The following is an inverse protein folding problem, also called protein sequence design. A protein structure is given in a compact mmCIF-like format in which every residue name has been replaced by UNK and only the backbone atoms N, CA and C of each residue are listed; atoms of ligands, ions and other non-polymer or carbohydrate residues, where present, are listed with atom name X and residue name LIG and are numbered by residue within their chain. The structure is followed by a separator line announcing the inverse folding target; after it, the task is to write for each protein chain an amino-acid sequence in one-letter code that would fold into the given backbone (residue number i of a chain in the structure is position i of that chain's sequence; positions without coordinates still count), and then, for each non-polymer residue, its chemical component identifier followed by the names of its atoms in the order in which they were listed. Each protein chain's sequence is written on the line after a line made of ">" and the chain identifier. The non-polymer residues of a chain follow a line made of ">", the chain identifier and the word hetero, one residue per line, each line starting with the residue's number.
data_IF_438929477788
#
_entry.id   IF_438929477788
#
_cell.length_a   1.000
_cell.length_b   1.000
_cell.length_c   1.000
_cell.angle_alpha   90.00
_cell.angle_beta   90.00
_cell.angle_gamma   90.00
#
_symmetry.space_group_name_H-M   'P 1'
#
loop_
_entity.id
_entity.type
_entity.pdbx_description
1 polymer ?
#
# COMPACT_ATOMS: atom_id res chain seq x y z
N UNK A 1 -27.48 -17.60 -11.68
CA UNK A 1 -26.67 -18.03 -12.81
C UNK A 1 -25.53 -17.41 -12.70
N UNK A 2 -24.61 -18.04 -12.11
CA UNK A 2 -22.79 -17.36 -12.17
C UNK A 2 -22.45 -16.24 -11.99
N UNK A 3 -22.14 -15.99 -11.09
CA UNK A 3 -21.48 -14.55 -10.75
C UNK A 3 -19.99 -14.59 -11.08
N UNK A 4 -19.65 -16.21 -11.39
CA UNK A 4 -18.33 -16.84 -11.79
C UNK A 4 -17.62 -16.27 -13.28
N UNK A 5 -18.68 -16.17 -14.08
CA UNK A 5 -18.35 -15.54 -15.50
C UNK A 5 -17.88 -14.60 -16.51
N UNK A 6 -17.79 -13.46 -15.17
CA UNK A 6 -16.70 -12.02 -15.73
C UNK A 6 -15.46 -12.35 -15.62
N UNK A 7 -14.87 -12.68 -15.32
CA UNK A 7 -13.47 -12.98 -14.54
C UNK A 7 -12.26 -12.83 -15.74
N UNK A 8 -12.58 -12.26 -16.89
CA UNK A 8 -11.62 -12.64 -17.96
C UNK A 8 -11.59 -11.30 -18.92
N UNK A 9 -11.61 -10.25 -18.13
CA UNK A 9 -10.68 -9.21 -18.66
C UNK A 9 -9.49 -8.59 -17.50
N UNK A 10 -8.44 -8.51 -17.59
CA UNK A 10 -7.54 -7.57 -16.39
C UNK A 10 -7.85 -6.20 -16.87
N UNK A 11 -8.88 -5.52 -15.72
CA UNK A 11 -9.42 -4.13 -15.42
C UNK A 11 -8.12 -3.87 -15.48
N UNK A 12 -7.34 -2.97 -16.51
CA UNK A 12 -6.80 -1.91 -16.25
C UNK A 12 -7.03 -0.59 -15.70
N UNK A 13 -6.46 0.23 -14.89
CA UNK A 13 -6.67 0.95 -14.31
C UNK A 13 -5.96 2.36 -15.15
N UNK A 14 -6.51 1.93 -16.31
CA UNK A 14 -5.91 3.11 -17.69
C UNK A 14 -7.21 4.50 -17.27
N UNK A 15 -7.94 3.99 -16.89
CA UNK A 15 -9.24 5.41 -16.50
C UNK A 15 -8.84 6.14 -15.14
N UNK A 16 -8.06 6.10 -14.33
CA UNK A 16 -6.96 6.54 -13.38
C UNK A 16 -6.31 7.69 -14.43
N UNK A 17 -5.49 7.15 -15.82
CA UNK A 17 -4.69 8.28 -16.19
C UNK A 17 -5.67 8.99 -16.80
N UNK A 18 -6.62 8.68 -17.54
CA UNK A 18 -7.80 9.88 -17.93
C UNK A 18 -8.04 10.83 -17.08
N UNK A 19 -8.53 10.49 -15.70
CA UNK A 19 -8.81 11.18 -14.65
C UNK A 19 -7.56 12.44 -14.57
N UNK A 20 -6.45 11.72 -14.31
CA UNK A 20 -5.35 12.29 -14.11
C UNK A 20 -4.90 13.35 -15.11
N UNK A 21 -5.13 13.11 -16.75
CA UNK A 21 -4.79 14.26 -17.66
C UNK A 21 -6.08 14.78 -17.86
N UNK A 22 -7.21 14.43 -17.40
CA UNK A 22 -8.64 15.74 -17.46
C UNK A 22 -8.18 16.68 -16.30
N UNK A 23 -8.36 16.26 -15.14
CA UNK A 23 -8.17 17.02 -13.74
C UNK A 23 -6.82 17.78 -13.19
N UNK A 24 -5.80 17.26 -13.44
CA UNK A 24 -4.45 17.81 -13.12
C UNK A 24 -4.13 19.34 -13.85
N UNK A 25 -4.54 19.49 -14.74
CA UNK A 25 -4.22 21.05 -15.10
C UNK A 25 -4.88 21.82 -13.97
N UNK A 26 -5.88 21.68 -13.69
CA UNK A 26 -7.23 22.40 -12.48
C UNK A 26 -6.15 22.34 -10.89
N UNK A 27 -5.41 21.19 -10.94
CA UNK A 27 -4.89 21.13 -9.91
C UNK A 27 -5.81 19.50 -9.25
N UNK A 28 -6.76 19.15 -9.80
CA UNK A 28 -7.85 18.00 -8.95
C UNK A 28 -9.25 19.14 -8.35
N UNK A 29 -9.17 20.73 -8.79
CA UNK A 29 -10.43 21.35 -8.52
C UNK A 29 -11.30 21.39 -8.89
N UNK A 30 -12.83 21.59 -8.69
CA UNK A 30 -14.06 21.92 -9.47
C UNK A 30 -14.34 20.56 -10.38
N UNK A 31 -13.61 19.13 -9.80
CA UNK A 31 -14.37 18.07 -10.12
C UNK A 31 -15.76 17.86 -10.67
N UNK A 32 -16.38 17.50 -11.85
CA UNK A 32 -16.99 17.61 -12.35
C UNK A 32 -18.41 16.18 -12.18
N UNK A 33 -19.02 16.14 -11.28
CA UNK A 33 -19.52 14.74 -10.63
C UNK A 33 -20.00 14.35 -12.11
N UNK A 34 -20.90 14.96 -12.98
CA UNK A 34 -21.69 14.50 -13.95
C UNK A 34 -20.78 14.14 -15.50
N UNK A 35 -19.18 14.45 -15.64
CA UNK A 35 -18.10 14.19 -16.49
C UNK A 35 -18.26 12.55 -16.67
N UNK A 36 -18.51 12.34 -17.62
CA UNK A 36 -18.57 11.06 -18.69
C UNK A 36 -17.29 10.45 -18.01
N UNK A 37 -15.63 10.79 -17.20
CA UNK A 37 -14.97 9.77 -16.90
C UNK A 37 -15.05 10.02 -15.40
N UNK A 38 -15.94 10.63 -14.42
CA UNK A 38 -16.13 11.02 -13.23
C UNK A 38 -17.26 9.63 -13.30
N UNK A 39 -18.12 9.55 -13.87
CA UNK A 39 -19.61 8.95 -13.97
C UNK A 39 -18.92 7.00 -14.16
N UNK A 40 -18.01 6.61 -15.10
CA UNK A 40 -17.22 5.55 -15.49
C UNK A 40 -16.18 4.94 -14.09
N UNK A 41 -15.49 6.18 -13.59
CA UNK A 41 -14.96 6.00 -12.35
C UNK A 41 -16.07 5.78 -11.14
N UNK A 42 -16.92 6.34 -11.09
CA UNK A 42 -17.84 6.14 -10.04
C UNK A 42 -18.78 5.02 -9.92
N UNK A 43 -18.89 4.03 -11.64
CA UNK A 43 -19.83 2.82 -11.29
C UNK A 43 -18.50 1.74 -10.97
N UNK A 44 -16.83 1.94 -11.68
CA UNK A 44 -15.55 1.33 -11.71
C UNK A 44 -15.71 1.17 -9.79
N UNK A 45 -15.15 1.83 -8.82
CA UNK A 45 -15.47 1.67 -7.98
C UNK A 45 -16.56 1.21 -7.01
N UNK A 46 -18.01 1.40 -7.62
CA UNK A 46 -19.29 0.54 -6.67
C UNK A 46 -18.38 -1.19 -7.68
N UNK A 47 -18.74 -1.12 -8.77
CA UNK A 47 -18.15 -2.56 -9.08
C UNK A 47 -17.82 -3.23 -8.54
N UNK A 48 -16.09 -3.08 -7.82
CA UNK A 48 -15.05 -3.14 -7.79
C UNK A 48 -14.67 -3.33 -5.98
N UNK A 49 -15.76 -2.49 -4.83
CA UNK A 49 -16.14 -2.07 -3.85
C UNK A 49 -14.41 -1.34 -3.77
N UNK A 50 -14.31 -0.03 -4.44
CA UNK A 50 -13.38 0.53 -4.12
C UNK A 50 -13.85 1.91 -4.03
N UNK A 51 -12.85 2.90 -3.60
CA UNK A 51 -12.57 4.38 -3.67
C UNK A 51 -11.49 5.05 -3.88
N UNK A 52 -11.04 6.00 -4.37
CA UNK A 52 -9.89 6.54 -4.91
C UNK A 52 -9.53 7.78 -4.25
N UNK A 53 -8.41 8.32 -4.49
CA UNK A 53 -7.94 9.88 -4.09
C UNK A 53 -6.87 10.66 -4.95
N UNK A 54 -7.05 11.50 -4.78
CA UNK A 54 -5.67 12.65 -5.17
C UNK A 54 -5.16 13.83 -4.47
N UNK A 55 -3.79 13.10 -4.01
CA UNK A 55 -3.26 14.00 -3.32
C UNK A 55 -1.75 14.54 -3.57
N UNK A 56 -1.47 15.81 -2.81
CA UNK A 56 -0.75 16.01 -3.05
C UNK A 56 0.21 15.98 -1.98
N UNK A 57 1.62 15.12 -2.08
CA UNK A 57 2.73 15.40 -0.81
C UNK A 57 3.16 16.64 -0.17
N UNK A 58 3.62 17.30 -0.86
CA UNK A 58 4.20 18.74 -0.49
C UNK A 58 3.43 19.19 0.21
N UNK A 59 1.85 19.59 -0.22
CA UNK A 59 1.31 20.09 0.66
C UNK A 59 0.64 19.11 1.90
N UNK A 60 1.10 17.78 1.97
CA UNK A 60 0.66 16.79 2.39
C UNK A 60 -1.34 17.06 2.68
N UNK A 61 -1.82 17.08 1.22
CA UNK A 61 -2.98 17.41 1.43
C UNK A 61 -4.20 16.37 0.58
N UNK A 62 -5.16 15.78 0.62
CA UNK A 62 -6.31 15.22 -0.09
C UNK A 62 -6.83 16.16 -0.65
N UNK A 63 -6.44 16.21 -2.13
CA UNK A 63 -7.25 17.44 -2.94
C UNK A 63 -8.54 16.59 -3.80
N UNK A 64 -8.60 15.36 -3.52
CA UNK A 64 -9.72 14.74 -4.00
C UNK A 64 -10.42 13.35 -3.25
N UNK A 65 -11.33 13.38 -2.77
CA UNK A 65 -11.83 11.38 -2.28
C UNK A 65 -13.39 11.49 -3.21
N UNK A 66 -13.42 10.18 -3.52
CA UNK A 66 -14.59 9.79 -4.52
C UNK A 66 -15.39 9.29 -3.07
N UNK A 67 -16.74 9.40 -3.51
CA UNK A 67 -17.85 9.02 -2.54
C UNK A 67 -18.07 7.95 -2.08
N UNK A 68 -17.23 6.57 -2.34
CA UNK A 68 -17.30 5.82 -1.71
C UNK A 68 -16.39 5.13 -0.29
N UNK A 69 -15.62 6.22 0.23
CA UNK A 69 -15.05 6.01 1.24
C UNK A 69 -16.13 6.31 2.67
N UNK A 70 -17.15 6.55 2.50
CA UNK A 70 -17.90 7.13 3.55
C UNK A 70 -18.56 5.23 3.60
N UNK A 71 -19.06 4.09 3.05
CA UNK A 71 -19.39 2.99 2.33
C UNK A 71 -18.53 1.74 3.05
N UNK A 72 -16.97 2.34 2.87
CA UNK A 72 -15.74 1.10 2.89
C UNK A 72 -14.99 1.65 4.43
N UNK A 73 -15.14 2.90 4.76
CA UNK A 73 -14.60 3.20 5.84
C UNK A 73 -15.24 4.30 6.79
N UNK A 74 -16.47 4.90 6.73
CA UNK A 74 -17.44 5.13 7.57
C UNK A 74 -17.24 6.77 7.30
N UNK A 75 -16.25 7.24 6.46
CA UNK A 75 -16.04 8.64 6.45
C UNK A 75 -15.98 9.65 5.19
N UNK A 76 -16.51 10.85 5.63
CA UNK A 76 -16.79 11.47 4.37
C UNK A 76 -15.74 11.85 3.91
N UNK A 77 -16.01 12.04 2.55
CA UNK A 77 -14.50 12.23 1.72
C UNK A 77 -14.08 13.63 2.10
N UNK A 78 -14.60 14.92 2.59
CA UNK A 78 -13.90 15.98 2.55
C UNK A 78 -13.35 15.63 3.84
N UNK A 79 -13.22 14.81 4.83
CA UNK A 79 -13.10 14.81 6.50
C UNK A 79 -11.99 13.46 6.16
N UNK A 80 -11.52 12.96 5.23
CA UNK A 80 -10.39 12.05 5.54
C UNK A 80 -9.06 12.43 5.50
N UNK A 81 -8.24 11.87 6.65
CA UNK A 81 -7.53 12.72 6.89
C UNK A 81 -6.19 11.63 7.20
N UNK A 82 -4.94 12.36 7.64
CA UNK A 82 -4.15 11.35 8.21
C UNK A 82 -4.13 10.63 9.60
N UNK A 83 -4.91 11.16 10.37
CA UNK A 83 -5.61 10.71 11.81
C UNK A 83 -6.43 10.19 12.06
N UNK A 84 -7.17 9.99 11.28
CA UNK A 84 -8.37 9.22 11.19
C UNK A 84 -8.29 7.49 10.84
N UNK A 85 -6.67 7.50 9.94
CA UNK A 85 -6.25 6.13 9.68
C UNK A 85 -5.73 6.02 10.25
N UNK A 86 -5.09 6.67 11.26
CA UNK A 86 -4.29 5.95 12.20
C UNK A 86 -5.16 5.46 13.76
N UNK A 87 -6.43 6.05 13.91
CA UNK A 87 -7.50 5.17 14.69
C UNK A 87 -8.11 4.21 14.61
N UNK A 88 -8.37 3.70 13.06
CA UNK A 88 -9.03 2.88 12.32
C UNK A 88 -8.09 1.58 12.03
N UNK A 89 -7.00 2.01 12.06
CA UNK A 89 -6.00 0.58 11.50
C UNK A 89 -6.00 -0.01 12.60
N UNK A 90 -5.92 -1.75 12.49
CA UNK A 90 -5.64 -2.94 13.20
C UNK A 90 -4.38 -2.63 14.34
N UNK A 91 -3.85 -3.03 15.74
CA UNK A 91 -3.00 -2.69 16.21
C UNK A 91 -2.11 -3.48 16.07
N UNK A 92 -1.82 -4.87 15.39
CA UNK A 92 -0.85 -5.52 14.95
C UNK A 92 -0.28 -4.83 13.57
N UNK A 93 -1.48 -3.97 12.66
CA UNK A 93 -0.78 -3.46 11.55
C UNK A 93 -0.42 -2.21 11.86
N UNK A 94 -0.28 -1.56 12.67
CA UNK A 94 0.33 0.37 13.44
C UNK A 94 1.66 0.05 12.26
N UNK A 95 2.70 -0.70 12.70
CA UNK A 95 3.92 -0.24 12.64
C UNK A 95 4.19 -0.47 11.03
N UNK A 96 3.22 -1.36 10.30
CA UNK A 96 3.76 -2.08 8.79
C UNK A 96 2.72 -0.35 8.45
N UNK A 97 1.79 0.49 8.35
CA UNK A 97 1.66 1.75 8.49
C UNK A 97 2.31 2.72 8.52
N UNK A 98 3.15 3.03 9.74
CA UNK A 98 4.25 4.13 10.31
C UNK A 98 5.34 3.84 8.91
N UNK A 99 5.70 2.57 9.09
CA UNK A 99 6.91 1.97 7.97
C UNK A 99 6.60 2.58 6.32
N UNK A 100 5.24 2.29 5.92
CA UNK A 100 4.04 2.46 4.24
C UNK A 100 4.82 3.90 4.66
N UNK A 101 4.00 4.83 5.19
CA UNK A 101 4.30 6.17 5.43
C UNK A 101 5.29 6.72 5.10
N UNK A 102 6.40 6.21 5.83
CA UNK A 102 7.86 6.47 5.98
C UNK A 102 8.66 6.33 4.16
N UNK A 103 8.23 4.74 4.00
CA UNK A 103 8.27 5.02 2.34
C UNK A 103 7.78 5.64 1.52
N UNK A 104 6.17 6.11 1.68
CA UNK A 104 5.60 7.02 0.86
C UNK A 104 6.31 8.07 0.55
N UNK A 105 6.64 8.71 1.72
CA UNK A 105 7.40 10.21 1.66
C UNK A 105 8.73 10.16 0.87
N UNK A 106 9.27 8.83 0.98
CA UNK A 106 10.95 8.90 0.81
C UNK A 106 10.89 8.65 -1.04
N UNK A 107 10.16 7.94 -1.39
CA UNK A 107 9.33 7.92 -2.59
C UNK A 107 9.11 9.44 -3.23
N UNK A 108 8.49 10.15 -2.87
CA UNK A 108 8.23 11.78 -3.52
C UNK A 108 9.30 11.74 -3.45
N UNK A 109 9.87 12.12 -2.32
CA UNK A 109 11.44 12.87 -2.69
C UNK A 109 12.54 12.41 -3.57
N UNK A 110 12.25 11.13 -3.81
CA UNK A 110 13.38 10.71 -4.48
C UNK A 110 12.67 11.48 -6.36
N UNK A 111 11.27 11.21 -6.17
CA UNK A 111 10.84 11.57 -7.49
C UNK A 111 11.15 13.19 -7.81
N UNK A 112 10.51 14.19 -6.50
CA UNK A 112 10.79 15.13 -6.32
C UNK A 112 11.96 16.04 -7.21
N UNK A 113 12.66 15.60 -6.61
CA UNK A 113 14.38 15.92 -6.55
C UNK A 113 15.02 15.85 -7.83
N UNK A 114 14.41 14.34 -8.03
CA UNK A 114 14.43 13.85 -9.98
C UNK A 114 13.67 14.89 -10.94
N UNK A 115 12.88 15.74 -10.59
CA UNK A 115 12.33 16.38 -10.91
C UNK A 115 11.27 15.45 -12.41
N UNK A 116 11.36 14.27 -11.62
CA UNK A 116 10.86 13.53 -13.07
C UNK A 116 10.51 11.92 -12.26
N UNK A 117 9.52 11.19 -13.80
CA UNK A 117 9.53 9.89 -13.04
C UNK A 117 7.97 9.36 -12.55
N UNK A 118 7.71 8.28 -11.89
CA UNK A 118 6.43 7.98 -11.10
C UNK A 118 7.05 6.70 -10.88
N UNK A 119 6.39 6.44 -9.45
CA UNK A 119 6.43 4.86 -8.83
C UNK A 119 5.29 4.42 -8.66
N UNK A 120 4.95 3.23 -8.05
CA UNK A 120 3.60 2.06 -7.64
C UNK A 120 4.07 1.32 -6.39
N UNK A 121 3.21 2.26 -5.26
CA UNK A 121 3.38 1.46 -4.08
C UNK A 121 2.23 0.44 -3.76
N UNK A 122 2.16 -0.72 -3.13
CA UNK A 122 1.00 -1.69 -2.91
C UNK A 122 1.16 -2.32 -1.52
N UNK A 123 -0.04 -2.10 -1.13
CA UNK A 123 0.08 -3.06 0.26
C UNK A 123 -1.34 -3.63 0.97
N UNK A 124 -1.47 -4.44 1.47
CA UNK A 124 -3.03 -4.92 2.57
C UNK A 124 -2.65 -4.04 4.06
N UNK A 125 -3.81 -3.94 4.55
CA UNK A 125 -3.70 -3.45 5.77
C UNK A 125 -5.48 -3.41 6.41
N UNK A 126 -4.96 -3.58 7.92
CA UNK A 126 -6.41 -3.99 8.18
C UNK A 126 -7.19 -2.50 8.76
N UNK A 127 -8.34 -2.36 8.54
CA UNK A 127 -8.98 -1.09 9.12
C UNK A 127 -10.41 -1.66 9.42
N UNK A 128 -10.81 -0.59 10.67
CA UNK A 128 -12.31 -0.72 11.41
C UNK A 128 -12.97 -0.44 10.41
N UNK A 129 -14.12 -0.85 9.53
CA UNK A 129 -15.27 -0.35 8.52
C UNK A 129 -16.39 -0.22 9.64
N UNK A 130 -17.36 0.99 9.09
CA UNK A 130 -18.72 1.36 9.82
C UNK A 130 -19.14 0.40 10.70
N UNK A 131 -19.64 -0.92 10.12
CA UNK A 131 -20.06 -2.10 11.09
C UNK A 131 -18.94 -2.24 12.31
N UNK A 132 -18.08 -1.40 12.58
CA UNK A 132 -17.26 -1.93 13.48
C UNK A 132 -16.00 -3.12 14.27
N UNK A 133 -16.47 -3.73 12.49
CA UNK A 133 -15.38 -5.50 12.38
C UNK A 133 -14.33 -4.46 11.42
N UNK A 134 -13.33 -5.84 11.17
CA UNK A 134 -11.72 -5.30 10.58
C UNK A 134 -12.09 -6.08 9.15
N UNK A 135 -11.91 -5.23 8.37
CA UNK A 135 -11.91 -5.48 6.83
C UNK A 135 -10.13 -5.18 6.45
N UNK A 136 -9.74 -6.24 5.70
CA UNK A 136 -8.35 -6.22 4.47
C UNK A 136 -8.73 -5.23 3.51
N UNK A 137 -7.75 -3.99 3.58
CA UNK A 137 -7.94 -3.33 2.50
C UNK A 137 -6.47 -3.32 1.63
N UNK A 138 -6.82 -3.27 0.27
CA UNK A 138 -5.83 -3.02 -0.47
C UNK A 138 -5.24 -2.02 -1.06
N UNK A 139 -4.63 -1.22 -0.50
CA UNK A 139 -3.74 0.15 -1.08
C UNK A 139 -2.88 0.34 -2.02
N UNK A 140 -3.07 0.84 -3.20
CA UNK A 140 -2.44 0.80 -4.41
C UNK A 140 -2.33 2.65 -4.44
N UNK A 141 -1.01 2.85 -4.29
CA UNK A 141 -0.26 4.33 -4.51
C UNK A 141 0.62 4.92 -5.88
N UNK A 142 -0.07 5.25 -7.18
CA UNK A 142 0.63 5.33 -8.21
C UNK A 142 0.81 7.14 -7.74
N UNK A 143 2.38 7.25 -7.86
CA UNK A 143 3.25 8.80 -7.73
C UNK A 143 3.05 8.88 -9.00
N UNK A 144 3.30 10.68 -9.40
CA UNK A 144 3.64 10.84 -10.25
C UNK A 144 4.63 12.37 -10.27
N UNK A 145 5.38 12.74 -10.66
CA UNK A 145 5.98 14.09 -10.97
C UNK A 145 5.11 14.84 -12.08
N UNK A 146 4.72 16.06 -11.34
CA UNK A 146 4.36 16.98 -12.44
C UNK A 146 4.82 18.33 -12.59
N UNK A 147 4.81 19.02 -13.40
CA UNK A 147 5.24 20.68 -13.43
C UNK A 147 3.60 21.44 -13.42
N UNK A 148 2.61 20.57 -13.55
CA UNK A 148 1.21 21.18 -13.91
C UNK A 148 0.42 20.94 -12.32
N UNK A 149 -0.16 21.35 -11.84
CA UNK A 149 -0.39 23.11 -11.67
C UNK A 149 0.46 24.19 -11.25
N UNK A 150 1.43 23.24 -10.50
CA UNK A 150 2.99 23.27 -9.92
C UNK A 150 4.06 22.17 -9.93
N UNK A 151 4.46 22.53 -9.55
CA UNK A 151 5.83 21.44 -9.39
C UNK A 151 5.68 20.55 -8.05
N UNK A 152 4.73 19.67 -8.53
CA UNK A 152 5.05 18.53 -7.36
C UNK A 152 4.62 17.04 -7.71
N UNK A 153 4.79 16.32 -6.46
CA UNK A 153 4.68 14.80 -6.66
C UNK A 153 2.85 14.80 -6.04
N UNK A 154 2.23 13.80 -7.27
CA UNK A 154 1.12 13.95 -6.68
C UNK A 154 0.68 12.27 -6.90
N UNK A 155 -0.53 11.72 -6.17
CA UNK A 155 -0.17 10.62 -5.60
C UNK A 155 -2.06 10.56 -5.90
N UNK A 156 -2.40 9.06 -7.17
CA UNK A 156 -3.47 8.73 -7.09
C UNK A 156 -3.85 7.29 -6.46
N UNK A 157 -4.33 7.28 -5.07
CA UNK A 157 -4.63 6.27 -3.63
C UNK A 157 -6.05 6.04 -4.62
N UNK A 158 -5.70 4.39 -4.91
CA UNK A 158 -6.71 3.29 -5.30
C UNK A 158 -6.89 2.31 -3.77
N UNK A 159 -8.23 2.12 -3.15
CA UNK A 159 -8.31 1.57 -1.86
C UNK A 159 -9.73 0.24 -2.42
N UNK A 160 -9.04 -0.77 -2.22
CA UNK A 160 -9.95 -1.57 -2.32
C UNK A 160 -10.20 -2.63 -1.53
N UNK A 161 -11.43 -2.33 -0.87
CA UNK A 161 -12.04 -3.47 0.11
C UNK A 161 -11.93 -5.25 -0.24
N UNK A 162 -11.33 -5.32 0.62
CA UNK A 162 -11.10 -7.05 0.28
C UNK A 162 -12.31 -8.41 0.62
N UNK A 163 -12.81 -8.70 -0.25
CA UNK A 163 -13.65 -9.71 0.54
C UNK A 163 -13.26 -10.88 1.14
N UNK A 164 -13.84 -11.13 2.17
CA UNK A 164 -12.91 -12.31 3.16
C UNK A 164 -12.66 -13.52 2.89
N UNK A 165 -13.50 -14.07 1.67
CA UNK A 165 -12.89 -15.06 1.02
C UNK A 165 -11.82 -14.85 0.11
N UNK A 166 -10.98 -14.12 -0.26
CA UNK A 166 -9.87 -13.69 -1.09
C UNK A 166 -8.54 -13.80 0.26
N UNK A 167 -8.17 -14.68 -0.14
CA UNK A 167 -6.68 -14.91 0.34
C UNK A 167 -5.37 -14.09 -0.18
N UNK A 168 -5.14 -13.19 0.79
CA UNK A 168 -3.93 -12.58 1.17
C UNK A 168 -2.42 -12.96 1.33
N UNK A 169 -1.78 -12.30 1.50
CA UNK A 169 0.16 -12.83 2.04
C UNK A 169 -0.56 -12.73 3.55
N UNK A 170 -0.31 -13.82 4.60
CA UNK A 170 -0.42 -14.17 5.59
C UNK A 170 0.28 -12.57 6.66
N UNK A 171 1.57 -12.36 5.91
CA UNK A 171 2.27 -11.22 6.36
C UNK A 171 2.33 -10.24 5.97
N UNK A 172 1.42 -9.96 5.07
CA UNK A 172 0.66 -8.89 4.43
C UNK A 172 1.27 -8.39 3.26
N UNK A 173 0.46 -8.35 2.08
CA UNK A 173 0.94 -7.82 0.72
C UNK A 173 1.64 -6.40 1.19
N UNK A 174 3.00 -6.59 0.26
CA UNK A 174 3.42 -5.08 0.10
C UNK A 174 4.28 -5.36 -1.54
N UNK A 175 4.43 -4.34 -2.14
CA UNK A 175 5.42 -3.50 -3.39
C UNK A 175 5.78 -2.45 -3.20
N UNK A 176 6.97 -2.11 -3.81
CA UNK A 176 7.12 -0.68 -4.14
C UNK A 176 8.45 -1.11 -5.25
N UNK A 177 7.95 0.06 -6.34
CA UNK A 177 8.63 -0.03 -7.93
C UNK A 177 7.74 0.48 -8.73
N UNK A 178 8.18 0.58 -9.73
CA UNK A 178 8.16 1.10 -11.28
C UNK A 178 6.92 0.08 -12.24
N UNK A 179 6.98 -0.59 -11.85
CA UNK A 179 5.84 -1.98 -13.03
C UNK A 179 4.33 -1.62 -12.83
N UNK A 180 4.10 0.01 -13.33
CA UNK A 180 2.70 -0.01 -13.64
C UNK A 180 1.82 -0.71 -13.80
N UNK A 181 2.02 -2.17 -14.30
CA UNK A 181 1.31 -3.35 -14.94
C UNK A 181 0.84 -3.52 -13.79
N UNK A 182 1.36 -3.63 -12.36
CA UNK A 182 0.82 -3.60 -11.03
C UNK A 182 -0.35 -2.75 -10.50
N UNK A 183 -0.67 -1.80 -11.10
CA UNK A 183 -1.20 -1.19 -10.89
C UNK A 183 -3.13 -1.45 -11.80
N UNK A 184 -3.95 -1.96 -11.24
CA UNK A 184 -4.81 -2.83 -11.19
C UNK A 184 -5.56 -3.53 -10.35
N UNK A 185 -6.76 -3.66 -10.55
CA UNK A 185 -7.85 -4.44 -9.37
C UNK A 185 -6.99 -5.88 -9.37
N UNK A 186 -6.90 -6.48 -8.12
CA UNK A 186 -5.58 -7.26 -7.21
C UNK A 186 -6.54 -8.93 -8.08
N UNK A 187 -5.11 -9.35 -8.52
CA UNK A 187 -5.09 -10.85 -9.09
C UNK A 187 -4.20 -11.10 -7.41
N UNK A 188 -4.75 -13.00 -7.37
CA UNK A 188 -4.41 -13.59 -6.02
C UNK A 188 -2.58 -13.71 -6.24
N UNK A 189 -1.89 -13.14 -7.29
CA UNK A 189 -0.25 -12.92 -7.46
C UNK A 189 0.17 -12.01 -7.06
N UNK A 190 -0.66 -10.71 -7.40
CA UNK A 190 -0.16 -9.10 -6.59
C UNK A 190 -0.63 -9.64 -5.20
N UNK A 191 -1.96 -9.71 -4.62
CA UNK A 191 -2.10 -9.95 -3.03
C UNK A 191 -0.98 -11.26 -2.33
N UNK A 192 -0.29 -11.86 -3.06
CA UNK A 192 0.65 -12.68 -2.39
C UNK A 192 2.38 -12.06 -2.58
N UNK A 193 2.31 -11.13 -3.07
CA UNK A 193 3.60 -10.19 -3.08
C UNK A 193 3.94 -9.90 -1.62
N UNK A 194 5.12 -10.09 -1.03
CA UNK A 194 5.54 -9.39 0.04
C UNK A 194 6.62 -10.62 0.70
N UNK A 195 7.22 -10.02 1.70
CA UNK A 195 7.76 -10.78 2.50
C UNK A 195 7.15 -12.25 3.24
N UNK A 196 7.70 -13.35 2.81
CA UNK A 196 6.67 -14.06 3.22
C UNK A 196 7.67 -14.76 5.01
N UNK A 197 8.07 -13.74 5.50
CA UNK A 197 8.78 -14.19 6.51
C UNK A 197 7.98 -13.91 7.55
N UNK A 198 7.28 -15.03 8.58
CA UNK A 198 7.32 -14.63 9.88
C UNK A 198 7.22 -13.43 10.86
N UNK A 199 6.76 -13.14 11.86
CA UNK A 199 6.08 -12.19 12.47
C UNK A 199 7.70 -12.20 13.69
N UNK A 200 7.84 -13.76 13.96
CA UNK A 200 9.22 -14.17 14.70
C UNK A 200 10.34 -13.78 14.39
N UNK A 201 10.17 -14.38 12.15
CA UNK A 201 11.54 -14.06 11.70
C UNK A 201 11.90 -12.68 11.36
N UNK A 202 10.29 -11.54 11.34
CA UNK A 202 10.91 -10.04 11.38
C UNK A 202 11.75 -9.70 12.59
N UNK A 203 11.24 -10.31 13.32
CA UNK A 203 11.51 -9.47 15.04
C UNK A 203 13.34 -10.01 15.31
N UNK A 204 13.27 -11.26 14.31
CA UNK A 204 14.91 -11.65 14.32
C UNK A 204 15.90 -10.61 13.81
N UNK A 205 15.17 -10.20 12.36
CA UNK A 205 15.67 -9.38 11.54
C UNK A 205 16.12 -8.15 12.15
N UNK A 206 15.13 -7.38 12.83
CA UNK A 206 15.23 -6.26 13.26
C UNK A 206 16.04 -6.06 14.57
N UNK A 207 16.38 -7.72 15.44
CA UNK A 207 17.68 -7.46 16.41
C UNK A 207 18.85 -7.22 15.65
N UNK A 208 18.85 -7.88 14.75
CA UNK A 208 20.53 -8.10 14.09
C UNK A 208 20.79 -7.23 13.34
N UNK A 209 19.17 -6.50 12.77
CA UNK A 209 19.44 -4.93 12.20
C UNK A 209 20.21 -3.71 13.67
N UNK A 210 19.58 -4.09 14.62
CA UNK A 210 19.83 -3.40 15.79
C UNK A 210 21.37 -3.64 16.23
N UNK A 211 22.30 -4.52 15.67
CA UNK A 211 23.52 -5.19 15.73
C UNK A 211 23.66 -6.59 16.76
N UNK A 212 22.69 -6.83 17.24
CA UNK A 212 22.42 -8.08 18.29
C UNK A 212 23.29 -9.20 17.60
N UNK A 213 23.66 -10.43 17.76
CA UNK A 213 24.48 -11.76 18.03
C UNK A 213 23.11 -12.61 18.13
N UNK A 214 23.40 -13.63 17.57
CA UNK A 214 22.22 -14.94 18.50
C UNK A 214 22.18 -15.08 19.74
N UNK A 215 23.32 -15.14 20.33
CA UNK A 215 23.27 -15.29 21.73
C UNK A 215 22.30 -14.27 22.21
N UNK A 216 22.60 -12.81 22.13
CA UNK A 216 22.02 -11.70 22.75
C UNK A 216 20.16 -11.83 22.66
N UNK A 217 19.94 -12.23 20.97
CA UNK A 217 18.26 -12.54 20.55
C UNK A 217 17.92 -13.34 21.41
N UNK A 218 18.52 -14.57 21.69
CA UNK A 218 18.39 -16.08 22.51
C UNK A 218 17.76 -15.56 23.87
N UNK A 219 18.54 -15.00 24.21
CA UNK A 219 18.32 -14.31 25.53
C UNK A 219 17.26 -13.05 25.78
N UNK A 220 17.12 -12.70 24.67
CA UNK A 220 15.63 -11.35 24.47
C UNK A 220 14.62 -11.96 24.04
N UNK A 221 14.39 -13.28 23.41
CA UNK A 221 13.17 -13.76 22.89
C UNK A 221 12.78 -14.55 24.00
N UNK A 222 13.95 -15.27 24.72
CA UNK A 222 13.61 -16.53 25.59
C UNK A 222 13.60 -17.59 24.72
N UNK A 223 14.35 -17.77 23.89
CA UNK A 223 15.01 -18.69 23.05
C UNK A 223 16.22 -19.26 22.86
N UNK A 224 16.64 -20.79 22.61
CA UNK A 224 17.78 -21.05 22.37
C UNK A 224 18.23 -20.37 21.28
N UNK A 225 19.57 -20.42 21.64
CA UNK A 225 20.67 -20.11 20.23
C UNK A 225 20.18 -20.65 18.62
N UNK A 226 20.38 -21.92 19.37
CA UNK A 226 20.06 -23.40 18.18
C UNK A 226 18.48 -22.65 17.34
N UNK A 227 17.75 -22.58 18.07
CA UNK A 227 16.26 -21.54 17.69
C UNK A 227 16.52 -20.43 16.88
N UNK A 228 17.00 -19.62 17.37
CA UNK A 228 17.84 -18.47 16.73
C UNK A 228 18.18 -18.52 15.33
N UNK A 229 19.29 -19.30 15.25
CA UNK A 229 19.92 -20.00 14.02
C UNK A 229 18.68 -20.61 13.33
N UNK A 230 17.94 -21.41 13.76
CA UNK A 230 16.98 -22.23 12.24
C UNK A 230 16.23 -21.01 11.79
N UNK A 231 15.70 -19.88 12.82
CA UNK A 231 14.93 -18.98 11.75
C UNK A 231 15.79 -17.90 11.11
N UNK A 232 17.14 -17.56 11.34
CA UNK A 232 18.05 -17.07 10.58
C UNK A 232 18.03 -17.92 8.79
N UNK A 233 18.41 -19.60 9.34
CA UNK A 233 18.49 -20.35 8.00
C UNK A 233 16.86 -20.35 6.94
N UNK A 234 15.33 -20.09 7.75
CA UNK A 234 15.02 -20.30 7.35
C UNK A 234 14.54 -18.59 6.45
N UNK A 235 14.81 -17.47 7.25
CA UNK A 235 14.85 -16.32 6.65
C UNK A 235 15.31 -16.26 5.25
N UNK A 236 16.91 -17.06 5.27
CA UNK A 236 17.57 -16.67 3.67
C UNK A 236 16.95 -17.56 2.88
N UNK A 237 16.42 -18.90 3.43
CA UNK A 237 15.67 -19.86 2.31
C UNK A 237 14.42 -18.96 1.60
N UNK A 238 13.77 -18.51 2.97
CA UNK A 238 12.29 -17.66 2.02
C UNK A 238 12.77 -16.08 0.66
N UNK A 239 13.71 -15.73 1.59
CA UNK A 239 13.99 -14.56 0.76
C UNK A 239 15.01 -15.00 -0.28
N UNK A 240 15.29 -15.98 0.01
CA UNK A 240 16.48 -16.82 -1.36
C UNK A 240 17.80 -15.85 -1.57
N UNK A 241 18.23 -15.30 -0.17
CA UNK A 241 19.55 -14.05 0.10
C UNK A 241 20.27 -14.71 0.46
N UNK A 242 21.68 -14.97 0.40
CA UNK A 242 22.92 -15.37 0.30
C UNK A 242 23.10 -15.31 2.30
N UNK A 243 22.98 -13.67 2.61
CA UNK A 243 23.53 -13.59 3.82
C UNK A 243 22.34 -12.66 4.81
N UNK A 244 22.51 -12.68 5.68
CA UNK A 244 21.26 -11.95 6.65
C UNK A 244 21.58 -10.32 6.47
N UNK A 245 23.02 -10.21 6.31
CA UNK A 245 23.28 -8.56 5.70
C UNK A 245 22.52 -8.40 4.33
N UNK A 246 22.35 -9.29 3.20
CA UNK A 246 21.46 -8.39 2.09
C UNK A 246 19.99 -8.49 2.10
N UNK A 247 19.35 -9.40 3.44
CA UNK A 247 18.14 -9.08 3.47
C UNK A 247 17.89 -7.82 4.21
N UNK A 248 18.84 -7.84 5.17
CA UNK A 248 18.58 -6.13 6.03
C UNK A 248 18.62 -5.55 5.47
N UNK A 249 19.75 -5.44 3.89
CA UNK A 249 19.86 -4.19 2.95
C UNK A 249 18.64 -4.01 2.42
N UNK A 250 18.43 -5.53 1.66
CA UNK A 250 16.73 -5.27 1.08
C UNK A 250 15.92 -4.66 1.34
N UNK A 251 15.17 -5.12 2.93
CA UNK A 251 14.51 -4.94 3.90
C UNK A 251 14.58 -3.29 4.02
N UNK A 252 15.67 -2.92 4.35
CA UNK A 252 15.76 -1.34 4.58
C UNK A 252 15.91 -0.44 3.50
N UNK A 253 16.00 -1.34 2.37
CA UNK A 253 15.73 0.03 0.91
C UNK A 253 14.17 -0.44 0.80
N UNK A 254 13.43 -1.47 1.06
CA UNK A 254 12.31 -1.32 0.96
C UNK A 254 11.35 -0.95 1.93
N UNK A 255 12.25 0.13 2.95
CA UNK A 255 11.70 0.56 4.39
C UNK A 255 10.58 -0.38 5.24
N UNK A 256 11.24 -1.47 5.67
CA UNK A 256 10.95 -2.59 6.14
C UNK A 256 11.46 -2.62 7.71
N UNK A 257 12.56 -2.23 7.81
CA UNK A 257 13.26 -1.56 8.87
C UNK A 257 13.88 -0.27 9.08
#
# INVERSE_FOLDING_TARGET
>A
MSRLLSMLKPYSYSIFFDFIESYLPSGFLNINPDDPIMVKLEELMEENDQFFSASDLILMKYLFTSKRSMQILGIAPAELDPGFIMKTIHPDDLHRLVLGREKMYKVAQEIYAAKSGSALMSFTLRFINPEGTYNNLLGQAYFFHSTIPREAVFIIQVVTNLDSSVKTNPDGHWYVGNDVSLFKFPDEKLLQMGSNLSDREFEIIKLVASGLGSKKIADKLCLSVHTVNTHRSNILNKTRKATIADVIFDFKNLGLL
#
